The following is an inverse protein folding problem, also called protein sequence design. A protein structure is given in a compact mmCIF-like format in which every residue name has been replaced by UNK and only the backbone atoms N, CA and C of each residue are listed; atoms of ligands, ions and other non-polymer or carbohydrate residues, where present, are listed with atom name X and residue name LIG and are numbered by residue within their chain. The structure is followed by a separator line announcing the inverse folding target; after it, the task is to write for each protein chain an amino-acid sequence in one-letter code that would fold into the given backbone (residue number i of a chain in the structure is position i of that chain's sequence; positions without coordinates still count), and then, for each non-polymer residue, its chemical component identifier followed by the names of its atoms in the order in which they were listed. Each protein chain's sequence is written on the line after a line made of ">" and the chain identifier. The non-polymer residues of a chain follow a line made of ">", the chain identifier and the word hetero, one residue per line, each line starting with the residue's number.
data_IF_716187155218
#
_entry.id   IF_716187155218
#
_cell.length_a   1.000
_cell.length_b   1.000
_cell.length_c   1.000
_cell.angle_alpha   90.00
_cell.angle_beta   90.00
_cell.angle_gamma   90.00
#
_symmetry.space_group_name_H-M   'P 1'
#
loop_
_entity.id
_entity.type
_entity.pdbx_description
1 polymer ?
#
# COMPACT_ATOMS: atom_id res chain seq x y z
N UNK A 1 -14.05 -19.51 -5.87
CA UNK A 1 -13.37 -18.80 -5.45
C UNK A 1 -13.36 -17.57 -4.72
N UNK A 2 -13.73 -16.93 -3.59
CA UNK A 2 -13.88 -15.83 -3.32
C UNK A 2 -12.29 -15.20 -3.33
N UNK A 3 -12.09 -13.81 -4.52
CA UNK A 3 -10.96 -13.21 -4.26
C UNK A 3 -11.47 -12.21 -3.24
N UNK A 4 -10.34 -12.09 -2.34
CA UNK A 4 -10.24 -10.70 -1.47
C UNK A 4 -9.49 -10.14 -1.93
N UNK A 5 -10.23 -8.42 -1.85
CA UNK A 5 -9.66 -7.35 -2.22
C UNK A 5 -8.83 -6.82 -0.53
N UNK A 6 -7.12 -6.87 -1.21
CA UNK A 6 -6.31 -5.71 -0.20
C UNK A 6 -5.91 -4.76 -0.66
N UNK A 7 -5.62 -3.97 0.51
CA UNK A 7 -5.74 -2.64 0.25
C UNK A 7 -4.34 -2.16 0.58
N UNK A 8 -3.41 -1.41 0.55
CA UNK A 8 -2.23 -0.48 0.49
C UNK A 8 -2.10 0.91 0.09
N UNK A 9 -1.60 1.51 1.34
CA UNK A 9 -0.95 2.74 0.96
C UNK A 9 0.60 2.75 0.10
N UNK A 10 0.66 3.32 -0.67
CA UNK A 10 1.77 3.65 -1.45
C UNK A 10 2.73 5.76 -1.56
N UNK A 11 3.69 5.50 -1.30
CA UNK A 11 4.44 6.21 -1.50
C UNK A 11 5.49 6.66 -2.99
N UNK A 12 5.36 7.68 -3.28
CA UNK A 12 6.23 7.77 -5.06
C UNK A 12 6.90 8.81 -5.12
N UNK A 13 7.48 9.26 -5.78
CA UNK A 13 8.63 9.80 -6.05
C UNK A 13 7.82 11.04 -6.44
N UNK A 14 7.88 12.43 -6.50
CA UNK A 14 7.42 13.26 -6.54
C UNK A 14 7.25 14.04 -8.26
N UNK A 15 8.02 13.64 -8.59
CA UNK A 15 8.26 13.91 -10.03
C UNK A 15 8.13 12.05 -10.42
N UNK A 16 7.95 12.68 -12.20
CA UNK A 16 7.53 11.38 -13.21
C UNK A 16 8.66 10.62 -13.15
N UNK A 17 9.11 9.72 -13.48
CA UNK A 17 7.88 8.32 -13.85
C UNK A 17 7.13 7.89 -12.44
N UNK A 18 7.17 8.60 -10.85
CA UNK A 18 6.59 8.10 -9.99
C UNK A 18 7.09 7.03 -9.60
N UNK A 19 8.37 7.01 -9.70
CA UNK A 19 8.63 5.56 -8.35
C UNK A 19 8.07 5.13 -7.39
N UNK A 20 7.64 3.88 -7.04
CA UNK A 20 7.10 3.49 -5.93
C UNK A 20 7.93 3.73 -5.00
N UNK A 21 8.29 4.36 -3.69
CA UNK A 21 9.30 4.41 -2.82
C UNK A 21 9.10 3.37 -1.75
N UNK A 22 7.92 3.29 -1.09
CA UNK A 22 7.42 2.32 -0.22
C UNK A 22 6.09 2.04 -0.09
N UNK A 23 5.65 1.00 -0.22
CA UNK A 23 4.36 -0.21 -0.15
C UNK A 23 4.33 -0.02 2.14
N UNK A 24 2.86 0.33 2.16
CA UNK A 24 2.15 0.22 3.90
C UNK A 24 2.34 -0.92 3.72
N UNK A 25 2.08 -1.68 5.43
CA UNK A 25 1.19 -3.19 5.93
C UNK A 25 -0.28 -2.72 5.17
N UNK A 26 -0.76 -3.66 4.92
CA UNK A 26 -2.61 -3.83 4.79
C UNK A 26 -3.49 -3.10 5.58
N UNK A 27 -3.94 -2.06 5.09
CA UNK A 27 -4.60 -0.96 5.49
C UNK A 27 -6.29 -1.81 6.05
N UNK A 28 -6.49 -1.51 7.50
CA UNK A 28 -7.31 -2.32 8.51
C UNK A 28 -9.19 -2.14 7.94
N UNK A 29 -9.35 -1.91 6.33
CA UNK A 29 -10.48 -1.97 6.09
C UNK A 29 -11.40 -3.05 6.49
N UNK A 30 -12.36 -2.50 7.33
CA UNK A 30 -13.64 -3.78 7.88
C UNK A 30 -14.41 -4.17 6.31
N UNK A 31 -14.37 -5.50 5.75
CA UNK A 31 -15.78 -5.77 5.42
C UNK A 31 -17.15 -5.56 6.19
N UNK A 32 -18.20 -5.71 4.99
CA UNK A 32 -19.34 -5.75 5.81
C UNK A 32 -19.77 -7.16 6.03
N UNK A 33 -20.49 -7.33 7.46
CA UNK A 33 -21.04 -9.00 7.26
C UNK A 33 -21.09 -9.23 6.23
N UNK A 34 -21.06 -11.00 6.17
CA UNK A 34 -22.12 -11.79 5.09
C UNK A 34 -23.04 -12.12 5.58
N UNK A 35 -23.87 -11.66 4.48
CA UNK A 35 -25.03 -11.83 3.98
C UNK A 35 -25.84 -12.50 3.09
N UNK A 36 -26.84 -13.27 2.93
CA UNK A 36 -27.35 -13.94 1.72
C UNK A 36 -27.58 -13.18 0.39
N UNK A 37 -27.07 -11.86 0.81
CA UNK A 37 -27.41 -10.74 -0.60
C UNK A 37 -26.08 -10.41 -0.69
N UNK A 38 -25.37 -10.59 0.13
CA UNK A 38 -23.87 -9.31 -0.13
C UNK A 38 -22.48 -10.03 0.06
N UNK A 39 -21.77 -9.52 -0.36
CA UNK A 39 -20.40 -9.96 -0.62
C UNK A 39 -19.03 -9.05 0.48
N UNK A 40 -18.64 -10.33 1.15
CA UNK A 40 -18.39 -9.90 2.29
C UNK A 40 -16.56 -9.20 1.93
N UNK A 41 -16.33 -8.03 0.86
CA UNK A 41 -15.66 -7.66 0.75
C UNK A 41 -15.17 -5.83 1.43
N UNK A 42 -14.04 -5.73 1.35
CA UNK A 42 -13.97 -4.09 1.29
C UNK A 42 -12.96 -3.32 0.15
N UNK A 43 -13.40 -2.38 -0.36
CA UNK A 43 -12.95 -1.32 -1.62
C UNK A 43 -13.01 -0.04 -1.55
N UNK A 44 -11.38 0.51 -1.43
CA UNK A 44 -11.50 2.06 -1.02
C UNK A 44 -11.55 2.74 -2.17
N UNK A 45 -11.91 3.79 -2.12
CA UNK A 45 -12.66 4.93 -3.29
C UNK A 45 -12.23 6.21 -2.88
N UNK A 46 -11.96 6.88 -1.92
CA UNK A 46 -11.20 8.16 -1.44
C UNK A 46 -10.09 8.02 -0.55
N UNK A 47 -9.69 9.02 -0.69
CA UNK A 47 -8.69 9.86 0.06
C UNK A 47 -8.56 11.28 0.60
N UNK A 48 -9.05 11.70 2.23
CA UNK A 48 -8.74 13.21 2.05
C UNK A 48 -7.71 12.91 3.63
N UNK A 49 -6.95 14.08 3.26
CA UNK A 49 -5.91 14.72 4.56
C UNK A 49 -6.78 16.09 4.77
N UNK A 50 -6.83 16.07 5.88
CA UNK A 50 -7.24 17.57 6.93
C UNK A 50 -6.26 17.62 8.19
N UNK A 51 -5.50 18.55 8.17
CA UNK A 51 -4.17 18.79 9.25
C UNK A 51 -3.50 17.57 9.36
N UNK A 52 -3.64 17.11 10.45
CA UNK A 52 -3.03 15.81 11.13
C UNK A 52 -4.35 14.41 11.02
N UNK A 53 -4.90 14.46 9.92
CA UNK A 53 -6.09 13.42 9.84
C UNK A 53 -6.50 12.84 8.44
N UNK A 54 -6.13 11.56 8.61
CA UNK A 54 -6.20 11.06 7.39
C UNK A 54 -7.43 9.77 7.13
N UNK A 55 -8.52 10.78 6.23
CA UNK A 55 -9.25 9.21 5.58
C UNK A 55 -9.16 9.15 4.68
N UNK A 56 -9.69 7.50 5.00
CA UNK A 56 -9.45 6.46 3.74
C UNK A 56 -11.69 6.25 3.32
N UNK A 57 -12.18 6.78 2.38
CA UNK A 57 -13.50 6.08 2.17
C UNK A 57 -13.45 4.92 1.09
N UNK A 58 -14.51 4.28 1.51
CA UNK A 58 -14.56 3.16 1.00
C UNK A 58 -16.54 2.33 0.92
N UNK A 59 -16.03 1.52 0.03
CA UNK A 59 -17.49 0.65 -0.26
C UNK A 59 -17.29 -0.55 0.64
N UNK A 60 -18.13 -1.17 1.44
CA UNK A 60 -17.93 -1.98 2.29
C UNK A 60 -19.17 -3.44 1.72
N UNK A 61 -18.86 -4.52 0.85
CA UNK A 61 -20.09 -5.25 0.91
C UNK A 61 -20.89 -4.65 0.13
N UNK A 62 -21.04 -3.77 -0.98
CA UNK A 62 -21.59 -2.98 -2.28
C UNK A 62 -22.66 -2.59 -1.76
N UNK A 63 -23.04 -2.46 -0.24
CA UNK A 63 -23.90 -1.61 0.76
C UNK A 63 -23.94 -0.66 1.46
N UNK A 64 -22.73 -0.98 2.36
CA UNK A 64 -21.78 0.44 3.07
C UNK A 64 -21.18 1.41 2.65
N UNK A 65 -21.08 2.52 3.09
CA UNK A 65 -20.21 3.75 3.13
C UNK A 65 -19.49 3.59 3.98
N UNK A 66 -17.87 3.73 4.43
CA UNK A 66 -17.14 3.64 5.49
C UNK A 66 -16.28 4.41 5.87
N UNK A 67 -15.67 4.65 6.66
CA UNK A 67 -14.25 5.79 6.66
C UNK A 67 -13.28 4.99 7.45
N UNK A 68 -12.16 4.90 6.79
CA UNK A 68 -11.09 4.46 8.30
C UNK A 68 -10.56 5.84 7.99
N UNK A 69 -10.55 6.43 9.21
CA UNK A 69 -10.17 7.35 9.60
C UNK A 69 -8.63 7.81 10.99
N UNK A 70 -7.90 7.73 10.48
CA UNK A 70 -6.02 8.14 11.45
C UNK A 70 -5.64 8.86 11.75
N UNK A 71 -4.48 9.12 12.49
CA UNK A 71 -3.45 9.82 12.22
C UNK A 71 -2.45 10.23 11.28
N UNK A 72 -1.91 11.18 10.71
CA UNK A 72 -1.00 11.17 9.25
C UNK A 72 0.72 9.81 10.52
N UNK A 73 0.87 10.22 11.52
CA UNK A 73 1.64 9.45 12.62
C UNK A 73 1.28 7.86 12.69
N UNK A 74 -0.17 7.60 12.47
CA UNK A 74 -0.32 6.44 12.79
C UNK A 74 -0.42 5.74 11.21
N UNK A 75 -0.38 6.36 10.24
CA UNK A 75 0.13 6.17 8.40
C UNK A 75 1.22 6.06 8.39
N UNK A 76 1.97 6.42 9.29
CA UNK A 76 3.52 6.29 9.04
C UNK A 76 3.94 4.77 9.64
N UNK A 77 3.19 4.59 10.79
CA UNK A 77 3.75 3.33 11.34
C UNK A 77 3.62 1.79 10.39
N UNK A 78 2.37 2.46 9.51
CA UNK A 78 2.03 1.07 8.82
C UNK A 78 3.08 1.36 7.82
N UNK A 79 4.05 2.23 7.49
CA UNK A 79 5.19 2.26 6.33
C UNK A 79 6.76 1.84 6.97
N UNK A 80 6.42 1.93 8.36
CA UNK A 80 7.78 1.70 9.54
C UNK A 80 8.21 0.09 9.17
N UNK A 81 7.10 -0.87 9.43
CA UNK A 81 7.42 -2.09 9.38
C UNK A 81 8.25 -2.76 8.51
N UNK A 82 8.41 -2.33 7.40
CA UNK A 82 9.12 -3.42 6.50
C UNK A 82 10.97 -3.12 6.67
N UNK A 83 11.28 -4.69 6.72
CA UNK A 83 12.50 -4.56 6.74
C UNK A 83 13.28 -4.06 5.32
N UNK A 84 14.43 -2.45 5.94
CA UNK A 84 14.75 -2.10 4.53
C UNK A 84 15.15 -3.29 3.29
N UNK A 85 14.24 -2.80 2.22
CA UNK A 85 14.48 -3.24 0.98
C UNK A 85 16.20 -3.05 0.76
N UNK A 86 16.94 -3.99 0.45
CA UNK A 86 18.07 -4.39 0.35
C UNK A 86 18.36 -3.86 -0.74
N UNK A 87 19.32 -3.01 -1.29
CA UNK A 87 19.92 -2.18 -2.55
C UNK A 87 20.04 -3.55 -3.27
N UNK A 88 19.43 -3.25 -4.57
CA UNK A 88 19.46 -4.02 -5.61
C UNK A 88 21.04 -4.17 -5.60
N UNK A 89 21.74 -5.46 -5.76
CA UNK A 89 23.43 -5.33 -6.50
C UNK A 89 23.63 -4.46 -7.58
N UNK A 90 23.77 -3.46 -7.80
CA UNK A 90 24.42 -3.14 -9.19
C UNK A 90 25.45 -4.10 -9.41
N UNK A 91 25.24 -4.72 -10.89
CA UNK A 91 25.74 -5.54 -11.63
C UNK A 91 26.50 -4.78 -12.08
N UNK A 92 27.83 -4.38 -11.41
CA UNK A 92 29.01 -3.40 -12.24
C UNK A 92 29.68 -4.72 -12.99
N UNK A 93 29.06 -5.37 -13.60
CA UNK A 93 29.83 -6.23 -14.45
C UNK A 93 30.83 -5.54 -15.38
N UNK A 94 31.83 -4.89 -15.54
CA UNK A 94 32.90 -4.33 -16.19
C UNK A 94 34.10 -4.48 -15.41
N UNK A 95 35.15 -5.45 -15.45
CA UNK A 95 36.10 -5.64 -16.43
C UNK A 95 37.22 -6.62 -16.86
N UNK A 96 37.27 -6.73 -18.17
CA UNK A 96 37.61 -7.51 -18.68
C UNK A 96 39.29 -7.99 -18.74
N UNK A 97 39.57 -9.40 -19.50
CA UNK A 97 40.73 -9.55 -20.03
C UNK A 97 42.13 -8.89 -19.09
N UNK A 98 43.18 -9.87 -19.18
CA UNK A 98 44.21 -10.24 -19.86
C UNK A 98 44.85 -11.36 -19.54
N UNK A 99 45.81 -12.36 -19.91
CA UNK A 99 47.05 -13.50 -19.52
C UNK A 99 48.32 -12.67 -19.07
N UNK A 100 48.73 -13.41 -18.24
CA UNK A 100 50.17 -13.78 -18.20
C UNK A 100 50.41 -14.77 -16.49
N UNK A 101 51.08 -15.64 -16.59
CA UNK A 101 51.88 -17.04 -17.45
C UNK A 101 52.18 -17.56 -16.55
#
# INVERSE_FOLDING_TARGET
>A
KTKKYLHFAYRFTAEPPYAILQVSQQLPLQAAAADSNSAAFAFASGLSVEGDVVTVTYGAGDRDARALVMTADRLEELFACQPAQRPAANGTAANGTAANG
#
